data_IF_550386958783
#
_entry.id   IF_550386958783
#
_cell.length_a   1.000
_cell.length_b   1.000
_cell.length_c   1.000
_cell.angle_alpha   90.00
_cell.angle_beta   90.00
_cell.angle_gamma   90.00
#
_symmetry.space_group_name_H-M   'P 1'
#
loop_
_entity.id
_entity.type
_entity.pdbx_description
1 polymer ?
#
# COMPACT_ATOMS: atom_id res chain seq x y z
N UNK A 1 -22.39 -7.88 17.82
CA UNK A 1 -21.92 -6.92 18.71
C UNK A 1 -20.75 -6.05 18.10
N UNK A 2 -20.76 -4.84 17.97
CA UNK A 2 -19.58 -4.15 17.29
C UNK A 2 -19.43 -3.06 18.47
N UNK A 3 -17.77 -2.58 18.45
CA UNK A 3 -17.37 -1.19 19.52
C UNK A 3 -16.26 -0.97 18.74
N UNK A 4 -16.51 0.31 19.14
CA UNK A 4 -15.09 1.34 18.11
C UNK A 4 -15.16 2.07 19.41
N UNK A 5 -13.82 2.08 19.83
CA UNK A 5 -12.81 3.19 20.45
C UNK A 5 -11.72 3.24 20.03
N UNK A 6 -11.51 4.62 20.49
CA UNK A 6 -10.59 5.63 19.78
C UNK A 6 -9.20 6.16 20.59
N UNK A 7 -8.05 6.23 20.49
CA UNK A 7 -6.66 6.15 20.68
C UNK A 7 -5.45 5.80 20.35
N UNK A 8 -4.33 6.35 21.24
CA UNK A 8 -3.63 6.00 20.54
C UNK A 8 -2.76 4.62 20.51
N UNK A 9 -1.94 4.10 19.84
CA UNK A 9 -1.47 2.51 19.86
C UNK A 9 -1.30 2.13 21.82
N UNK A 10 -0.71 2.82 22.21
CA UNK A 10 -0.18 2.57 23.17
C UNK A 10 -1.31 2.70 24.93
N UNK A 11 -2.07 3.30 24.43
CA UNK A 11 -3.36 3.53 25.07
C UNK A 11 -4.78 2.87 25.28
N UNK A 12 -4.55 2.45 24.06
CA UNK A 12 -5.92 1.46 23.62
C UNK A 12 -5.21 0.29 22.92
N UNK A 13 -4.37 0.58 21.91
CA UNK A 13 -4.19 -0.95 20.90
C UNK A 13 -3.15 -1.64 21.68
N UNK A 14 -2.39 -1.47 22.54
CA UNK A 14 -1.52 -2.13 23.04
C UNK A 14 -2.61 -2.70 24.20
N UNK A 15 -3.55 -2.42 25.18
CA UNK A 15 -4.42 -3.23 26.39
C UNK A 15 -5.04 -4.14 25.12
N UNK A 16 -5.77 -3.72 23.97
CA UNK A 16 -6.10 -4.76 23.43
C UNK A 16 -5.74 -6.18 22.76
N UNK A 17 -4.19 -5.81 22.50
CA UNK A 17 -3.59 -6.91 22.04
C UNK A 17 -3.16 -7.98 23.27
N UNK A 18 -2.71 -7.26 24.08
CA UNK A 18 -2.70 -7.93 25.35
C UNK A 18 -3.61 -8.15 26.10
N UNK A 19 -4.99 -8.37 26.02
CA UNK A 19 -5.87 -8.48 26.75
C UNK A 19 -6.10 -9.92 26.37
N UNK A 20 -6.31 -10.86 27.87
CA UNK A 20 -6.49 -12.38 27.35
C UNK A 20 -7.99 -12.83 26.98
N UNK A 21 -8.82 -12.21 27.02
CA UNK A 21 -9.62 -12.48 26.38
C UNK A 21 -10.13 -12.56 24.59
N UNK A 22 -9.10 -11.20 24.09
CA UNK A 22 -9.09 -11.52 22.82
C UNK A 22 -8.02 -12.62 22.26
N UNK A 23 -9.19 -13.47 21.33
CA UNK A 23 -8.74 -14.47 20.49
C UNK A 23 -7.91 -14.06 19.77
N UNK A 24 -8.03 -12.48 18.57
CA UNK A 24 -7.57 -12.79 17.13
C UNK A 24 -7.46 -11.44 17.62
N UNK A 25 -6.06 -10.75 16.66
CA UNK A 25 -6.00 -9.55 16.30
C UNK A 25 -5.35 -9.28 14.92
N UNK A 26 -6.19 -8.24 14.13
CA UNK A 26 -5.99 -7.63 13.15
C UNK A 26 -5.27 -6.58 12.85
N UNK A 27 -4.52 -6.01 12.06
CA UNK A 27 -3.22 -4.93 11.92
C UNK A 27 -3.83 -4.58 10.35
N UNK A 28 -3.87 -3.65 10.20
CA UNK A 28 -3.30 -3.09 8.80
C UNK A 28 -2.32 -1.76 9.33
N UNK A 29 -1.07 -1.98 8.84
CA UNK A 29 -0.11 -0.59 9.12
C UNK A 29 1.21 -1.21 8.77
N UNK A 30 2.34 -0.73 9.40
CA UNK A 30 3.45 -0.95 9.45
C UNK A 30 3.75 -2.09 9.67
N UNK A 31 5.59 -2.47 9.78
CA UNK A 31 5.79 -3.53 9.53
C UNK A 31 6.38 -3.82 11.22
N UNK A 32 6.97 -2.65 12.08
CA UNK A 32 7.17 -3.13 13.33
C UNK A 32 6.08 -2.70 14.31
N UNK A 33 5.25 -2.10 14.31
CA UNK A 33 3.95 -2.36 15.04
C UNK A 33 3.41 -3.42 14.51
N UNK A 34 3.47 -4.70 13.10
CA UNK A 34 3.26 -6.04 13.18
C UNK A 34 3.79 -7.14 13.96
N UNK A 35 5.49 -6.82 13.86
CA UNK A 35 6.08 -7.49 15.18
C UNK A 35 5.77 -7.15 16.47
N UNK A 36 5.52 -5.72 16.92
CA UNK A 36 4.90 -5.90 18.33
C UNK A 36 3.96 -6.68 18.54
N UNK A 37 3.02 -6.71 17.73
CA UNK A 37 1.66 -7.33 17.64
C UNK A 37 2.60 -9.23 17.43
N UNK A 38 2.82 -9.48 17.29
CA UNK A 38 2.89 -10.73 17.08
C UNK A 38 3.73 -11.33 18.14
N UNK A 39 4.85 -10.58 18.75
CA UNK A 39 5.56 -10.52 19.92
C UNK A 39 4.09 -10.93 20.89
N UNK A 40 3.66 -9.69 21.34
CA UNK A 40 2.78 -9.89 22.42
C UNK A 40 1.28 -10.68 22.26
N UNK A 41 0.89 -11.12 21.04
CA UNK A 41 0.16 -12.43 20.56
C UNK A 41 0.80 -13.88 21.31
N UNK A 42 2.05 -13.50 20.96
CA UNK A 42 2.61 -15.42 21.22
C UNK A 42 2.67 -15.37 22.49
N UNK A 43 2.01 -14.19 23.83
CA UNK A 43 2.23 -14.53 24.90
C UNK A 43 0.66 -15.69 25.30
N UNK A 44 -0.30 -15.58 24.88
CA UNK A 44 -1.48 -16.00 24.74
C UNK A 44 -2.10 -16.72 23.45
N UNK A 45 -1.20 -17.25 22.48
CA UNK A 45 -0.98 -17.88 21.40
C UNK A 45 -2.40 -17.39 20.66
N UNK A 46 -2.34 -15.96 20.51
CA UNK A 46 -3.94 -15.42 19.76
C UNK A 46 -3.03 -15.64 18.15
N UNK A 47 -4.46 -15.58 17.21
CA UNK A 47 -4.22 -15.89 15.92
C UNK A 47 -4.59 -14.13 15.73
N UNK A 48 -3.26 -14.01 14.48
CA UNK A 48 -2.72 -12.65 14.24
C UNK A 48 -3.44 -12.47 12.45
N UNK A 49 -4.01 -11.54 11.95
CA UNK A 49 -3.87 -11.27 10.62
C UNK A 49 -3.16 -10.02 10.50
N UNK A 50 -1.99 -9.76 9.44
CA UNK A 50 -1.62 -8.66 9.47
C UNK A 50 -1.20 -8.09 7.80
N UNK A 51 -2.24 -7.23 7.33
CA UNK A 51 -1.74 -6.58 6.33
C UNK A 51 -0.92 -4.92 6.78
N UNK A 52 0.43 -5.67 5.93
CA UNK A 52 1.66 -4.41 6.24
C UNK A 52 2.39 -4.08 4.57
N UNK A 53 3.13 -3.00 5.25
CA UNK A 53 3.27 -2.56 3.87
C UNK A 53 4.26 -3.55 2.99
N UNK A 54 4.50 -3.43 1.70
CA UNK A 54 5.10 -4.27 0.51
C UNK A 54 5.64 -3.20 -0.58
N UNK A 55 6.23 -3.76 -1.51
CA UNK A 55 6.60 -3.50 -3.28
C UNK A 55 6.22 -4.20 -4.02
N UNK A 56 4.62 -4.20 -4.39
CA UNK A 56 4.37 -4.53 -4.80
C UNK A 56 4.63 -5.16 -6.11
N UNK A 57 4.81 -6.13 -6.92
CA UNK A 57 6.01 -6.22 -8.49
C UNK A 57 4.51 -6.13 -9.59
N UNK A 58 5.08 -5.66 -10.61
CA UNK A 58 4.41 -5.65 -11.81
C UNK A 58 5.43 -6.15 -12.65
N UNK A 59 4.70 -7.46 -13.39
CA UNK A 59 5.41 -8.02 -14.23
C UNK A 59 4.40 -8.61 -15.59
N UNK A 60 5.22 -7.25 -16.73
CA UNK A 60 5.06 -6.94 -18.10
C UNK A 60 5.86 -8.32 -18.83
N UNK A 61 5.49 -9.10 -19.40
CA UNK A 61 5.40 -9.69 -20.70
C UNK A 61 5.68 -9.17 -22.03
N UNK A 62 6.88 -9.61 -23.04
CA UNK A 62 6.72 -9.22 -24.10
C UNK A 62 5.23 -8.78 -25.43
N UNK A 63 4.34 -9.96 -24.55
CA UNK A 63 3.03 -9.55 -25.77
C UNK A 63 1.56 -9.12 -24.97
N UNK A 64 2.08 -8.46 -23.81
CA UNK A 64 1.49 -7.50 -22.75
C UNK A 64 1.21 -6.28 -23.39
N UNK A 65 -0.44 -5.61 -23.46
CA UNK A 65 -0.90 -4.46 -23.78
C UNK A 65 -0.02 -3.46 -23.41
N UNK A 66 0.49 -2.79 -23.92
CA UNK A 66 1.30 -1.57 -23.44
C UNK A 66 0.51 -0.30 -22.85
N UNK A 67 -0.79 -0.01 -23.43
CA UNK A 67 -1.19 0.78 -23.48
C UNK A 67 -2.39 0.56 -21.70
N UNK A 68 -3.00 -0.61 -21.72
CA UNK A 68 -3.31 -1.03 -20.28
C UNK A 68 -2.10 -1.28 -19.42
N UNK A 69 -0.97 -1.55 -19.58
CA UNK A 69 -0.12 -1.55 -18.14
C UNK A 69 0.16 -0.13 -18.29
N UNK A 70 0.20 0.87 -19.22
CA UNK A 70 0.60 1.95 -18.90
C UNK A 70 -0.27 2.93 -17.98
N UNK A 71 -1.55 2.64 -18.50
CA UNK A 71 -2.60 3.17 -18.03
C UNK A 71 -2.84 2.59 -16.22
N UNK A 72 -2.79 0.82 -16.13
CA UNK A 72 -2.68 0.21 -14.81
C UNK A 72 -1.35 1.24 -13.95
N UNK A 73 -0.45 1.09 -14.40
CA UNK A 73 0.49 1.69 -13.68
C UNK A 73 0.83 3.01 -13.33
N UNK A 74 0.23 3.90 -14.00
CA UNK A 74 -0.43 5.38 -13.85
C UNK A 74 -1.42 5.41 -13.01
N UNK A 75 -2.43 4.96 -12.76
CA UNK A 75 -2.76 4.56 -11.76
C UNK A 75 -2.97 4.30 -10.38
N UNK A 76 -2.60 2.89 -10.47
CA UNK A 76 -2.49 2.25 -8.99
C UNK A 76 -1.00 2.19 -8.72
N UNK A 77 -0.17 3.03 -9.14
CA UNK A 77 1.23 3.23 -8.97
C UNK A 77 1.16 4.84 -7.95
N UNK A 78 0.46 5.69 -8.66
CA UNK A 78 0.23 7.05 -8.02
C UNK A 78 -0.95 7.80 -7.24
N UNK A 79 -1.70 6.63 -7.63
CA UNK A 79 -2.92 6.37 -6.46
C UNK A 79 -2.82 6.71 -4.93
N UNK A 80 -3.22 7.89 -4.53
CA UNK A 80 -3.16 8.44 -3.22
C UNK A 80 -1.86 8.54 -2.57
N UNK A 81 -0.92 9.52 -4.01
CA UNK A 81 0.32 9.61 -3.81
C UNK A 81 1.55 8.76 -3.71
N UNK A 82 1.10 7.22 -3.90
CA UNK A 82 1.75 6.25 -4.25
C UNK A 82 1.87 5.67 -2.61
N UNK A 83 1.48 6.02 -1.63
CA UNK A 83 0.81 5.61 -0.50
C UNK A 83 -0.30 4.36 -0.38
N UNK A 84 0.37 3.69 -0.81
CA UNK A 84 -0.68 2.19 -0.53
C UNK A 84 0.01 1.13 -0.51
N UNK A 85 -0.71 0.06 0.11
CA UNK A 85 0.35 -1.28 0.58
C UNK A 85 0.32 -2.15 -0.36
N UNK A 86 -0.46 -2.00 -1.61
CA UNK A 86 -0.65 -2.70 -2.68
C UNK A 86 -0.24 -1.68 -4.04
N UNK A 87 0.42 -0.69 -4.22
CA UNK A 87 0.67 0.14 -5.29
C UNK A 87 1.71 -0.48 -5.93
N UNK A 88 1.55 -0.60 -7.26
CA UNK A 88 2.19 -0.65 -8.94
C UNK A 88 3.14 -0.13 -8.53
N UNK A 89 4.43 -0.64 -7.78
CA UNK A 89 5.82 0.50 -7.22
C UNK A 89 6.96 -0.36 -7.61
N UNK A 90 7.00 -1.51 -8.34
CA UNK A 90 7.84 -2.13 -9.07
C UNK A 90 7.75 -2.73 -10.01
N UNK A 91 7.74 -2.62 -11.44
CA UNK A 91 7.77 -3.12 -12.84
C UNK A 91 8.90 -3.79 -12.96
N UNK A 92 8.90 -5.04 -13.41
CA UNK A 92 9.56 -5.88 -14.03
C UNK A 92 8.89 -6.45 -15.38
N UNK A 93 9.87 -5.89 -16.17
CA UNK A 93 9.30 -6.18 -17.89
C UNK A 93 10.42 -6.73 -18.92
N UNK A 94 10.03 -7.93 -19.30
CA UNK A 94 10.75 -8.53 -20.61
C UNK A 94 11.57 -7.54 -20.86
N UNK A 95 12.92 -7.87 -21.69
CA UNK A 95 13.50 -6.98 -22.68
C UNK A 95 12.94 -6.40 -24.19
N UNK A 96 12.56 -7.28 -24.73
CA UNK A 96 11.52 -7.35 -26.16
C UNK A 96 10.49 -6.09 -25.82
N UNK A 97 10.12 -5.91 -24.33
CA UNK A 97 8.88 -4.67 -23.92
C UNK A 97 9.78 -3.36 -23.17
N UNK A 98 10.87 -3.75 -22.90
CA UNK A 98 11.13 -2.58 -22.02
C UNK A 98 11.07 -1.40 -22.53
N UNK A 99 11.62 -0.85 -23.37
CA UNK A 99 12.54 0.83 -23.68
C UNK A 99 11.10 1.17 -24.22
N UNK A 100 9.89 0.50 -24.85
CA UNK A 100 9.36 0.67 -25.17
C UNK A 100 7.94 1.26 -24.21
N UNK A 101 7.66 0.52 -23.28
CA UNK A 101 7.26 0.65 -22.06
C UNK A 101 7.61 2.14 -20.82
N UNK A 102 9.34 2.08 -21.01
CA UNK A 102 9.75 3.00 -19.84
C UNK A 102 9.50 4.50 -20.64
N UNK A 103 9.64 4.61 -22.30
CA UNK A 103 9.00 5.64 -22.97
C UNK A 103 7.78 6.12 -22.85
N UNK A 104 6.55 5.05 -23.28
CA UNK A 104 5.64 5.23 -22.70
C UNK A 104 5.13 5.88 -21.15
N UNK A 105 5.19 5.09 -20.46
CA UNK A 105 5.20 4.81 -19.16
C UNK A 105 5.84 6.55 -18.64
N UNK A 106 7.16 7.03 -19.14
CA UNK A 106 7.59 8.24 -18.72
C UNK A 106 6.30 9.23 -18.77
N UNK A 107 6.29 9.28 -20.08
CA UNK A 107 5.31 10.09 -20.57
C UNK A 107 4.00 10.12 -19.86
N UNK A 108 3.53 9.47 -19.73
CA UNK A 108 2.17 8.98 -19.52
C UNK A 108 2.04 9.92 -17.34
N UNK A 109 3.45 9.47 -16.69
CA UNK A 109 3.57 9.70 -15.54
C UNK A 109 3.95 11.42 -15.85
N UNK A 110 4.72 11.90 -16.04
CA UNK A 110 5.08 12.93 -16.60
C UNK A 110 3.86 14.20 -17.20
N UNK A 111 2.59 13.69 -17.41
CA UNK A 111 1.51 14.13 -17.60
C UNK A 111 0.57 14.71 -16.66
N UNK A 112 0.85 13.61 -14.86
CA UNK A 112 0.24 13.85 -14.07
C UNK A 112 0.18 15.11 -13.14
N UNK A 113 -1.06 15.73 -13.02
CA UNK A 113 -0.99 17.09 -11.99
C UNK A 113 -1.17 16.96 -10.89
N UNK A 114 -0.38 17.72 -10.29
CA UNK A 114 -0.10 17.91 -9.15
C UNK A 114 -0.14 19.31 -8.57
N UNK A 115 -0.49 20.16 -8.41
CA UNK A 115 -0.05 21.42 -8.30
C UNK A 115 -0.90 21.78 -6.41
N UNK A 116 -0.21 23.20 -6.12
CA UNK A 116 -0.52 24.07 -4.97
C UNK A 116 -2.06 23.33 -4.08
N UNK A 117 -2.18 23.40 -3.00
CA UNK A 117 -3.57 22.95 -1.93
C UNK A 117 -4.47 23.51 -2.76
N UNK A 118 -5.48 22.43 -2.57
CA UNK A 118 -6.83 22.32 -3.47
C UNK A 118 -6.87 23.16 -4.64
N UNK A 119 -6.18 22.72 -5.57
CA UNK A 119 -6.45 22.41 -7.10
C UNK A 119 -7.53 21.59 -7.84
N UNK A 120 -8.65 21.92 -8.08
CA UNK A 120 -9.79 21.01 -8.25
C UNK A 120 -9.02 20.19 -9.56
N UNK A 121 -7.95 20.19 -10.34
CA UNK A 121 -7.50 19.31 -11.66
C UNK A 121 -6.54 18.60 -11.18
N UNK A 122 -6.23 18.43 -9.59
CA UNK A 122 -4.77 17.73 -9.41
C UNK A 122 -5.60 16.43 -9.17
N UNK A 123 -4.47 15.71 -9.99
CA UNK A 123 -4.81 13.83 -9.72
C UNK A 123 -4.19 12.93 -9.19
N UNK A 124 -3.10 13.86 -8.37
CA UNK A 124 -1.85 13.06 -6.61
C UNK A 124 -2.94 14.36 -6.01
N UNK A 125 -3.08 13.44 -4.40
CA UNK A 125 -3.08 14.64 -3.04
C UNK A 125 -1.53 14.83 -2.45
N UNK A 126 -2.19 15.65 -1.81
CA UNK A 126 -0.48 15.57 -0.90
C UNK A 126 0.14 14.58 -0.36
N UNK A 127 1.44 14.33 0.11
CA UNK A 127 1.57 13.28 1.10
C UNK A 127 1.82 13.92 2.69
N UNK A 128 1.62 12.72 3.33
CA UNK A 128 0.85 12.88 4.56
C UNK A 128 2.59 13.26 5.35
#
# INVERSE_FOLDING_TARGET
>A
MINIVCGGGEGVGSPLVTHPKVRMVSLTGDIVTGQKILQAAAKTLKRTHLELGGKAPVIVCNDADIQAVVEGVRTYGYYNAGQDCTAACRVYAQAGIHDRLVAELGAAVSSLRFAGKRDADNEIGPLI
#
